data_IF_603623837960
#
_entry.id   IF_603623837960
#
_cell.length_a   1.000
_cell.length_b   1.000
_cell.length_c   1.000
_cell.angle_alpha   90.00
_cell.angle_beta   90.00
_cell.angle_gamma   90.00
#
_symmetry.space_group_name_H-M   'P 1'
#
loop_
_entity.id
_entity.type
_entity.pdbx_description
1 polymer ?
#
# COMPACT_ATOMS: atom_id res chain seq x y z
N UNK A 1 5.38 21.16 19.00
CA UNK A 1 4.84 21.94 17.39
C UNK A 1 5.16 20.66 16.37
N UNK A 2 3.64 20.49 15.84
CA UNK A 2 3.15 19.00 15.25
C UNK A 2 3.89 19.64 14.00
N UNK A 3 4.24 18.74 13.50
CA UNK A 3 4.78 18.66 11.98
C UNK A 3 3.84 18.09 11.20
N UNK A 4 3.56 19.60 10.62
CA UNK A 4 2.43 19.29 9.26
C UNK A 4 2.78 18.61 8.24
N UNK A 5 2.75 17.61 8.41
CA UNK A 5 2.21 16.97 6.78
C UNK A 5 2.75 16.72 5.51
N UNK A 6 3.84 17.27 5.18
CA UNK A 6 3.43 18.06 4.01
C UNK A 6 3.13 17.01 2.93
N UNK A 7 1.90 17.17 2.26
CA UNK A 7 1.56 16.57 1.19
C UNK A 7 2.42 16.67 -0.32
N UNK A 8 3.24 17.09 -0.43
CA UNK A 8 4.27 17.55 -1.51
C UNK A 8 5.87 16.87 -1.45
N UNK A 9 6.08 16.62 -0.15
CA UNK A 9 7.24 15.68 -0.12
C UNK A 9 6.87 14.48 -0.36
N UNK A 10 8.03 13.26 -1.22
CA UNK A 10 7.78 12.07 -1.05
C UNK A 10 8.02 11.14 -0.27
N UNK A 11 9.02 11.78 1.07
CA UNK A 11 8.93 10.67 2.36
C UNK A 11 7.52 10.62 2.74
N UNK A 12 7.40 12.01 3.03
CA UNK A 12 6.12 12.12 3.60
C UNK A 12 4.67 12.06 3.30
N UNK A 13 4.61 11.85 2.15
CA UNK A 13 3.69 11.01 1.13
C UNK A 13 3.64 9.49 1.27
N UNK A 14 4.84 8.85 1.05
CA UNK A 14 5.38 7.29 1.55
C UNK A 14 4.71 6.70 3.13
N UNK A 15 5.10 7.65 3.78
CA UNK A 15 5.21 7.77 5.38
C UNK A 15 3.38 7.82 5.55
N UNK A 16 2.75 8.30 5.09
CA UNK A 16 1.48 8.64 5.12
C UNK A 16 0.15 7.66 4.63
N UNK A 17 1.19 7.04 3.71
CA UNK A 17 -0.11 5.67 2.97
C UNK A 17 0.76 4.57 3.97
N UNK A 18 1.69 4.70 4.61
CA UNK A 18 2.42 3.38 4.92
C UNK A 18 1.65 3.51 6.49
N UNK A 19 1.33 4.16 7.20
CA UNK A 19 1.07 4.57 8.39
C UNK A 19 -0.57 4.08 8.04
N UNK A 20 -1.52 4.44 7.01
CA UNK A 20 -2.60 3.98 6.87
C UNK A 20 -3.02 2.52 6.42
N UNK A 21 -1.99 2.02 5.82
CA UNK A 21 -2.00 0.27 5.47
C UNK A 21 -1.62 -0.22 7.04
N UNK A 22 -1.05 0.12 7.69
CA UNK A 22 -0.61 0.04 9.28
C UNK A 22 -1.82 0.00 9.81
N UNK A 23 -2.48 1.24 10.00
CA UNK A 23 -3.91 0.49 11.25
C UNK A 23 -4.81 0.21 10.14
N UNK A 24 -4.92 -0.41 9.06
CA UNK A 24 -5.70 -1.11 8.39
C UNK A 24 -5.51 -2.49 8.70
N UNK A 25 -4.29 -3.28 9.28
CA UNK A 25 -4.26 -4.12 9.36
C UNK A 25 -3.12 -5.11 8.57
N UNK A 26 -2.12 -3.87 7.82
CA UNK A 26 -1.22 -4.59 6.94
C UNK A 26 0.11 -4.92 7.98
N UNK A 27 0.39 -6.34 6.89
CA UNK A 27 1.66 -7.25 7.69
C UNK A 27 2.82 -7.04 6.85
N UNK A 28 4.21 -6.42 7.65
CA UNK A 28 5.24 -6.52 6.68
C UNK A 28 5.25 -8.19 5.84
N UNK A 29 6.42 -8.70 4.98
CA UNK A 29 6.33 -9.20 4.50
C UNK A 29 5.31 -10.42 4.05
N UNK A 30 4.14 -10.24 4.31
CA UNK A 30 3.19 -11.03 3.80
C UNK A 30 2.71 -10.11 2.22
N UNK A 31 2.34 -11.63 1.69
CA UNK A 31 1.69 -11.50 0.23
C UNK A 31 0.11 -10.26 0.05
N UNK A 32 0.09 -9.89 -0.43
CA UNK A 32 -1.21 -8.38 -0.89
C UNK A 32 -1.64 -8.88 -2.11
N UNK A 33 -1.92 -10.32 -2.98
CA UNK A 33 -2.44 -11.02 -4.05
C UNK A 33 -3.98 -11.12 -3.26
N UNK A 34 -5.17 -11.30 -3.91
CA UNK A 34 -6.27 -12.08 -3.82
C UNK A 34 -6.08 -13.05 -2.81
N UNK A 35 -6.70 -12.74 -1.73
CA UNK A 35 -6.89 -13.92 -0.78
C UNK A 35 -5.18 -13.77 -0.02
N UNK A 36 -4.33 -13.35 0.15
CA UNK A 36 -3.51 -13.04 1.03
C UNK A 36 -4.22 -12.41 2.32
N UNK A 37 -3.21 -12.16 3.58
CA UNK A 37 -3.17 -11.26 4.33
C UNK A 37 -3.24 -9.61 4.22
N UNK A 38 -2.72 -9.09 3.22
CA UNK A 38 -2.91 -7.91 3.12
C UNK A 38 -3.78 -7.40 2.08
N UNK A 39 -4.39 -8.61 1.37
CA UNK A 39 -5.44 -7.86 0.08
C UNK A 39 -6.52 -6.92 1.01
N UNK A 40 -6.97 -7.21 2.22
CA UNK A 40 -8.57 -6.22 2.83
C UNK A 40 -7.45 -5.16 3.27
N UNK A 41 -6.11 -5.01 3.68
CA UNK A 41 -5.93 -3.49 3.28
C UNK A 41 -5.42 -2.68 2.65
N UNK A 42 -5.83 -3.28 1.49
CA UNK A 42 -5.75 -2.43 -0.24
C UNK A 42 -6.82 -2.26 -0.59
N UNK A 43 -7.80 -2.98 -0.17
CA UNK A 43 -9.36 -3.16 -0.51
C UNK A 43 -9.90 -1.86 0.13
N UNK A 44 -9.66 -1.60 1.89
CA UNK A 44 -9.65 -0.73 2.39
C UNK A 44 -9.54 1.37 1.61
N UNK A 45 -8.13 0.73 1.33
CA UNK A 45 -7.44 2.07 0.94
C UNK A 45 -8.22 2.37 -0.37
N UNK A 46 -8.48 1.61 -1.35
CA UNK A 46 -9.15 1.88 -2.28
C UNK A 46 -10.26 0.33 -2.90
N UNK A 47 -11.65 0.59 -2.92
CA UNK A 47 -12.52 -0.51 -2.63
C UNK A 47 -12.42 -0.81 -3.95
N UNK A 48 -12.00 -0.40 -5.20
CA UNK A 48 -12.62 -1.34 -6.25
C UNK A 48 -11.07 -2.47 -6.80
N UNK A 49 -11.53 -3.21 -6.91
CA UNK A 49 -10.88 -5.08 -7.07
C UNK A 49 -9.94 -4.57 -7.95
N UNK A 50 -10.33 -3.48 -9.42
CA UNK A 50 -9.34 -3.97 -10.50
C UNK A 50 -7.96 -2.79 -9.79
N UNK A 51 -8.30 -1.83 -9.15
CA UNK A 51 -6.79 -1.44 -8.48
C UNK A 51 -6.07 -1.76 -7.56
N UNK A 52 -6.39 -3.10 -6.76
CA UNK A 52 -5.72 -4.29 -5.89
C UNK A 52 -4.97 -4.75 -7.11
N UNK A 53 -5.87 -5.52 -8.01
CA UNK A 53 -4.81 -6.56 -8.96
C UNK A 53 -4.04 -5.63 -10.13
N UNK A 54 -4.28 -4.23 -10.24
CA UNK A 54 -3.08 -3.40 -10.83
C UNK A 54 -1.59 -3.44 -10.18
N UNK A 55 -2.08 -2.97 -9.21
CA UNK A 55 -0.56 -3.00 -8.22
C UNK A 55 -0.11 -4.28 -7.69
N UNK A 56 -0.94 -4.81 -7.33
CA UNK A 56 -0.24 -6.34 -7.51
C UNK A 56 0.62 -6.73 -8.86
N UNK A 57 -0.04 -6.57 -10.10
CA UNK A 57 0.91 -6.88 -11.22
C UNK A 57 2.13 -6.06 -11.39
N UNK A 58 1.44 -4.57 -11.02
CA UNK A 58 2.73 -3.54 -11.00
C UNK A 58 3.46 -4.23 -10.62
N UNK A 59 3.84 -4.20 -8.79
CA UNK A 59 4.92 -4.69 -8.04
C UNK A 59 5.33 -6.08 -8.30
N UNK A 60 4.43 -7.56 -9.29
CA UNK A 60 5.21 -7.99 -9.28
C UNK A 60 6.35 -7.95 -10.82
N UNK A 61 5.80 -7.16 -11.58
CA UNK A 61 7.13 -6.94 -12.87
C UNK A 61 7.81 -5.82 -12.18
N UNK A 62 8.23 -5.11 -11.23
CA UNK A 62 9.26 -4.19 -10.35
C UNK A 62 9.92 -5.00 -10.00
N UNK A 63 9.81 -6.25 -9.38
CA UNK A 63 10.90 -7.44 -8.77
C UNK A 63 11.28 -8.67 -9.70
N UNK A 64 10.63 -8.30 -10.74
CA UNK A 64 11.00 -9.69 -11.66
C UNK A 64 12.17 -8.80 -12.46
N UNK A 65 12.07 -7.69 -12.45
CA UNK A 65 13.27 -6.33 -13.37
C UNK A 65 14.54 -6.39 -12.18
N UNK A 66 14.43 -6.68 -11.23
CA UNK A 66 15.80 -6.54 -10.43
C UNK A 66 16.74 -7.66 -10.08
#
# INVERSE_FOLDING_TARGET
>A
MAAAISCAAYPDMFASTANFLKGHGWRPKEGWQPGSANYNALQEWNKAQVYSRTIAVAAARMMEGR
#
